data_IF_091739997670
#
_entry.id   IF_091739997670
#
_cell.length_a   1.000
_cell.length_b   1.000
_cell.length_c   1.000
_cell.angle_alpha   90.00
_cell.angle_beta   90.00
_cell.angle_gamma   90.00
#
_symmetry.space_group_name_H-M   'P 1'
#
loop_
_entity.id
_entity.type
_entity.pdbx_description
1 polymer ?
2 non-polymer ?
3 water ?
#
# COMPACT_ATOMS: atom_id res chain seq x y z
N UNK A 19 3.26 31.16 14.13
CA UNK A 19 3.05 29.82 13.52
C UNK A 19 1.56 29.50 13.45
N UNK A 20 0.92 29.92 12.36
CA UNK A 20 -0.51 29.69 12.17
C UNK A 20 -0.81 28.26 11.73
N UNK A 21 -1.38 27.46 12.63
CA UNK A 21 -1.75 26.08 12.34
C UNK A 21 -3.22 26.04 11.92
N UNK A 22 -3.50 25.39 10.80
CA UNK A 22 -4.87 25.29 10.30
C UNK A 22 -5.47 23.92 10.56
N UNK A 23 -6.66 23.90 11.13
CA UNK A 23 -7.36 22.65 11.39
C UNK A 23 -8.12 22.33 10.11
N UNK A 24 -7.81 21.18 9.50
CA UNK A 24 -8.45 20.78 8.26
C UNK A 24 -9.05 19.39 8.45
N UNK A 25 -10.37 19.31 8.54
CA UNK A 25 -10.99 18.02 8.76
C UNK A 25 -11.38 17.30 7.47
N UNK A 26 -10.92 17.80 6.33
CA UNK A 26 -11.21 17.13 5.07
C UNK A 26 -10.50 15.78 5.14
N UNK A 27 -11.04 14.77 4.46
CA UNK A 27 -10.41 13.44 4.51
C UNK A 27 -9.17 13.27 3.65
N UNK A 28 -8.41 12.23 3.97
CA UNK A 28 -7.22 11.88 3.20
C UNK A 28 -7.75 10.78 2.29
N UNK A 29 -7.43 10.85 1.00
CA UNK A 29 -7.92 9.84 0.08
C UNK A 29 -6.90 8.78 -0.27
N UNK A 30 -7.40 7.56 -0.51
CA UNK A 30 -6.56 6.41 -0.87
C UNK A 30 -7.20 5.73 -2.07
N UNK A 31 -6.42 5.45 -3.11
CA UNK A 31 -6.98 4.79 -4.28
C UNK A 31 -6.16 3.55 -4.64
N UNK A 32 -6.84 2.56 -5.19
CA UNK A 32 -6.17 1.31 -5.56
C UNK A 32 -7.00 0.62 -6.62
N UNK A 33 -6.35 -0.18 -7.46
CA UNK A 33 -7.08 -0.90 -8.48
C UNK A 33 -7.89 -2.00 -7.81
N UNK A 34 -7.34 -2.53 -6.71
CA UNK A 34 -8.01 -3.61 -6.00
C UNK A 34 -8.23 -3.39 -4.53
N UNK A 35 -8.12 -4.47 -3.74
CA UNK A 35 -8.34 -4.40 -2.29
C UNK A 35 -7.07 -4.37 -1.45
N UNK A 36 -5.92 -4.63 -2.07
CA UNK A 36 -4.68 -4.63 -1.32
C UNK A 36 -4.46 -3.36 -0.50
N UNK A 37 -4.81 -2.21 -1.09
CA UNK A 37 -4.65 -0.94 -0.44
C UNK A 37 -5.34 -0.81 0.91
N UNK A 38 -6.20 -1.76 1.23
CA UNK A 38 -6.89 -1.74 2.53
C UNK A 38 -5.89 -1.83 3.69
N UNK A 39 -4.74 -2.44 3.46
CA UNK A 39 -3.75 -2.54 4.54
C UNK A 39 -3.12 -1.18 4.78
N UNK A 40 -3.10 -0.33 3.76
CA UNK A 40 -2.54 1.00 3.90
C UNK A 40 -3.53 1.81 4.74
N UNK A 41 -4.83 1.59 4.51
CA UNK A 41 -5.86 2.27 5.29
C UNK A 41 -5.78 1.78 6.74
N UNK A 42 -5.54 0.49 6.92
CA UNK A 42 -5.43 -0.08 8.26
C UNK A 42 -4.32 0.66 9.03
N UNK A 43 -3.19 0.91 8.37
CA UNK A 43 -2.07 1.61 8.99
C UNK A 43 -2.42 3.08 9.25
N UNK A 44 -3.20 3.68 8.35
CA UNK A 44 -3.60 5.08 8.53
C UNK A 44 -4.50 5.19 9.76
N UNK A 45 -5.40 4.23 9.94
CA UNK A 45 -6.31 4.26 11.08
C UNK A 45 -5.56 4.23 12.40
N UNK A 46 -4.45 3.48 12.42
CA UNK A 46 -3.61 3.34 13.60
C UNK A 46 -2.67 4.52 13.82
N UNK A 47 -1.95 4.91 12.77
CA UNK A 47 -0.98 5.99 12.86
C UNK A 47 -1.55 7.40 12.87
N UNK A 48 -2.71 7.58 12.22
CA UNK A 48 -3.35 8.88 12.12
C UNK A 48 -4.77 8.80 12.69
N UNK A 49 -4.89 8.55 14.00
CA UNK A 49 -6.19 8.43 14.67
C UNK A 49 -7.18 9.57 14.52
N UNK A 50 -6.70 10.76 14.17
CA UNK A 50 -7.60 11.91 14.04
C UNK A 50 -7.93 12.29 12.60
N UNK A 51 -7.48 11.50 11.64
CA UNK A 51 -7.73 11.82 10.24
C UNK A 51 -8.90 11.07 9.61
N UNK A 52 -9.71 11.80 8.85
CA UNK A 52 -10.83 11.19 8.15
C UNK A 52 -10.29 10.50 6.91
N UNK A 53 -10.97 9.43 6.50
CA UNK A 53 -10.52 8.59 5.40
C UNK A 53 -11.55 8.25 4.33
N UNK A 54 -11.11 8.30 3.07
CA UNK A 54 -11.94 7.90 1.92
C UNK A 54 -11.07 6.95 1.10
N UNK A 55 -11.65 5.84 0.66
CA UNK A 55 -10.91 4.85 -0.12
C UNK A 55 -11.72 4.39 -1.31
N UNK A 56 -11.05 4.22 -2.46
CA UNK A 56 -11.72 3.71 -3.65
C UNK A 56 -10.92 2.52 -4.18
N UNK A 57 -11.61 1.42 -4.42
CA UNK A 57 -10.99 0.22 -4.97
C UNK A 57 -11.68 -0.05 -6.30
N UNK A 58 -10.95 0.05 -7.40
CA UNK A 58 -11.52 -0.15 -8.74
C UNK A 58 -11.55 -1.63 -9.11
N UNK A 59 -12.17 -2.43 -8.26
CA UNK A 59 -12.23 -3.87 -8.48
C UNK A 59 -12.90 -4.31 -9.77
N UNK A 60 -13.73 -3.46 -10.35
CA UNK A 60 -14.41 -3.80 -11.60
C UNK A 60 -13.42 -3.81 -12.76
N UNK A 61 -12.23 -3.25 -12.56
CA UNK A 61 -11.23 -3.21 -13.63
C UNK A 61 -9.85 -3.71 -13.19
N UNK A 62 -9.79 -4.29 -12.00
CA UNK A 62 -8.55 -4.85 -11.46
C UNK A 62 -8.26 -6.13 -12.24
N UNK A 63 -7.00 -6.41 -12.59
CA UNK A 63 -5.76 -5.66 -12.32
C UNK A 63 -5.40 -4.66 -13.43
N UNK A 64 -4.58 -3.68 -13.06
CA UNK A 64 -4.12 -2.65 -13.99
C UNK A 64 -2.83 -3.04 -14.69
N UNK A 65 -2.02 -3.86 -14.01
CA UNK A 65 -0.74 -4.29 -14.53
C UNK A 65 -0.60 -4.62 -16.01
N UNK A 66 -1.40 -5.56 -16.53
CA UNK A 66 -1.37 -5.98 -17.94
C UNK A 66 -1.83 -4.93 -18.94
N UNK A 67 -2.51 -3.90 -18.44
CA UNK A 67 -3.04 -2.85 -19.30
C UNK A 67 -2.00 -1.86 -19.79
N UNK A 68 -2.22 -1.29 -20.98
CA UNK A 68 -1.28 -0.30 -21.52
C UNK A 68 -1.34 0.95 -20.65
N UNK A 69 -0.23 1.66 -20.56
CA UNK A 69 -0.14 2.87 -19.74
C UNK A 69 -1.32 3.82 -19.92
N UNK A 70 -1.72 4.05 -21.17
CA UNK A 70 -2.82 4.95 -21.47
C UNK A 70 -4.06 4.61 -20.64
N UNK A 71 -4.35 3.32 -20.53
CA UNK A 71 -5.51 2.82 -19.80
C UNK A 71 -5.33 2.98 -18.29
N UNK A 72 -4.17 2.61 -17.78
CA UNK A 72 -3.88 2.71 -16.35
C UNK A 72 -4.04 4.17 -15.88
N UNK A 73 -3.49 5.10 -16.65
CA UNK A 73 -3.56 6.52 -16.31
C UNK A 73 -5.01 7.02 -16.33
N UNK A 74 -5.79 6.55 -17.30
CA UNK A 74 -7.18 6.96 -17.40
C UNK A 74 -7.97 6.53 -16.17
N UNK A 75 -7.84 5.25 -15.81
CA UNK A 75 -8.56 4.69 -14.67
C UNK A 75 -8.11 5.31 -13.35
N UNK A 76 -6.82 5.55 -13.21
CA UNK A 76 -6.32 6.14 -11.98
C UNK A 76 -6.85 7.57 -11.86
N UNK A 77 -6.94 8.28 -13.00
CA UNK A 77 -7.46 9.64 -13.01
C UNK A 77 -8.94 9.63 -12.62
N UNK A 78 -9.67 8.60 -13.04
CA UNK A 78 -11.09 8.52 -12.70
C UNK A 78 -11.28 8.34 -11.18
N UNK A 79 -10.44 7.52 -10.56
CA UNK A 79 -10.54 7.32 -9.11
C UNK A 79 -10.14 8.61 -8.40
N UNK A 80 -9.09 9.25 -8.91
CA UNK A 80 -8.58 10.49 -8.34
C UNK A 80 -9.66 11.56 -8.40
N UNK A 81 -10.20 11.79 -9.60
CA UNK A 81 -11.24 12.79 -9.78
C UNK A 81 -12.40 12.56 -8.84
N UNK A 82 -12.80 11.30 -8.69
CA UNK A 82 -13.92 10.96 -7.81
C UNK A 82 -13.67 11.41 -6.37
N UNK A 83 -12.51 11.09 -5.83
CA UNK A 83 -12.18 11.46 -4.45
C UNK A 83 -11.95 12.95 -4.28
N UNK A 84 -11.35 13.59 -5.28
CA UNK A 84 -11.12 15.02 -5.20
C UNK A 84 -12.49 15.72 -5.11
N UNK A 85 -13.46 15.25 -5.89
CA UNK A 85 -14.78 15.83 -5.88
C UNK A 85 -15.52 15.51 -4.57
N UNK A 86 -15.06 14.48 -3.88
CA UNK A 86 -15.65 14.11 -2.58
C UNK A 86 -15.02 14.96 -1.48
N UNK A 87 -14.02 15.76 -1.84
CA UNK A 87 -13.39 16.66 -0.89
C UNK A 87 -12.06 16.31 -0.22
N UNK A 88 -11.28 15.40 -0.79
CA UNK A 88 -10.02 15.06 -0.13
C UNK A 88 -9.00 16.20 -0.18
N UNK A 89 -8.12 16.22 0.81
CA UNK A 89 -7.08 17.25 0.94
C UNK A 89 -5.70 16.72 0.58
N UNK A 90 -5.59 15.40 0.43
CA UNK A 90 -4.33 14.74 0.13
C UNK A 90 -4.66 13.39 -0.49
N UNK A 91 -3.80 12.90 -1.38
CA UNK A 91 -4.03 11.63 -2.06
C UNK A 91 -2.92 10.62 -1.92
N UNK A 92 -3.29 9.39 -1.57
CA UNK A 92 -2.32 8.31 -1.46
C UNK A 92 -2.67 7.28 -2.54
N UNK A 93 -1.73 7.03 -3.44
CA UNK A 93 -1.94 6.04 -4.50
C UNK A 93 -1.34 4.77 -3.93
N UNK A 94 -2.21 3.86 -3.50
CA UNK A 94 -1.76 2.62 -2.88
C UNK A 94 -1.47 1.47 -3.85
N UNK A 95 -1.55 1.76 -5.14
CA UNK A 95 -1.31 0.77 -6.20
C UNK A 95 0.11 0.92 -6.77
N UNK A 96 0.82 -0.20 -6.93
CA UNK A 96 2.18 -0.14 -7.48
C UNK A 96 2.18 0.29 -8.94
N UNK A 97 1.30 -0.28 -9.73
CA UNK A 97 1.23 0.06 -11.14
C UNK A 97 0.84 1.51 -11.34
N UNK A 98 -0.14 1.98 -10.57
CA UNK A 98 -0.57 3.36 -10.69
C UNK A 98 0.55 4.29 -10.22
N UNK A 99 1.25 3.89 -9.17
CA UNK A 99 2.37 4.67 -8.64
C UNK A 99 3.47 4.81 -9.69
N UNK A 100 3.83 3.68 -10.30
CA UNK A 100 4.88 3.67 -11.31
C UNK A 100 4.49 4.32 -12.62
N UNK A 101 3.21 4.21 -12.99
CA UNK A 101 2.74 4.75 -14.25
C UNK A 101 2.04 6.11 -14.25
N UNK A 102 1.19 6.36 -13.25
CA UNK A 102 0.42 7.61 -13.23
C UNK A 102 0.69 8.63 -12.15
N UNK A 103 1.43 8.26 -11.11
CA UNK A 103 1.71 9.19 -10.01
C UNK A 103 2.29 10.55 -10.44
N UNK A 104 3.32 10.50 -11.27
CA UNK A 104 3.97 11.73 -11.72
C UNK A 104 3.02 12.72 -12.39
N UNK A 105 2.20 12.22 -13.31
CA UNK A 105 1.25 13.09 -14.02
C UNK A 105 0.20 13.68 -13.09
N UNK A 106 -0.38 12.85 -12.24
CA UNK A 106 -1.41 13.29 -11.31
C UNK A 106 -0.87 14.27 -10.29
N UNK A 107 0.33 13.99 -9.77
CA UNK A 107 0.95 14.85 -8.78
C UNK A 107 1.22 16.24 -9.36
N UNK A 108 1.67 16.27 -10.60
CA UNK A 108 1.97 17.53 -11.27
C UNK A 108 0.72 18.36 -11.51
N UNK A 109 -0.37 17.69 -11.87
CA UNK A 109 -1.63 18.37 -12.17
C UNK A 109 -2.46 18.87 -10.98
N UNK A 110 -2.55 18.08 -9.91
CA UNK A 110 -3.34 18.47 -8.75
C UNK A 110 -2.67 19.51 -7.86
N UNK A 111 -3.47 20.16 -7.01
CA UNK A 111 -2.96 21.15 -6.08
C UNK A 111 -2.81 20.56 -4.68
N UNK A 112 -3.17 19.28 -4.54
CA UNK A 112 -3.06 18.62 -3.25
C UNK A 112 -1.85 17.68 -3.27
N UNK A 113 -1.30 17.36 -2.09
CA UNK A 113 -0.14 16.46 -2.05
C UNK A 113 -0.55 15.06 -2.52
N UNK A 114 0.34 14.39 -3.23
CA UNK A 114 0.08 13.04 -3.73
C UNK A 114 1.28 12.17 -3.38
N UNK A 115 1.02 11.03 -2.74
CA UNK A 115 2.09 10.12 -2.32
C UNK A 115 1.90 8.71 -2.87
N UNK A 116 3.02 8.05 -3.20
CA UNK A 116 3.02 6.69 -3.70
C UNK A 116 3.62 5.76 -2.65
N UNK A 117 3.61 4.45 -2.88
CA UNK A 117 4.12 3.53 -1.87
C UNK A 117 5.57 3.01 -1.97
N UNK A 118 6.12 3.00 -3.18
CA UNK A 118 7.47 2.49 -3.43
C UNK A 118 8.64 3.20 -2.73
N UNK A 119 8.79 4.50 -2.95
CA UNK A 119 9.91 5.22 -2.32
C UNK A 119 9.95 5.17 -0.79
N UNK A 120 8.79 5.34 -0.12
CA UNK A 120 8.81 5.29 1.35
C UNK A 120 9.37 3.96 1.87
N UNK A 121 8.97 2.86 1.25
CA UNK A 121 9.47 1.56 1.67
C UNK A 121 10.95 1.42 1.35
N UNK A 122 11.35 1.93 0.20
CA UNK A 122 12.75 1.85 -0.22
C UNK A 122 13.62 2.64 0.77
N UNK A 123 13.14 3.81 1.15
CA UNK A 123 13.86 4.68 2.09
C UNK A 123 14.06 3.95 3.42
N UNK A 124 13.00 3.32 3.90
CA UNK A 124 13.06 2.59 5.16
C UNK A 124 14.02 1.41 5.10
N UNK A 125 14.04 0.71 3.97
CA UNK A 125 14.91 -0.45 3.79
C UNK A 125 16.39 -0.03 3.85
N UNK A 126 16.72 1.04 3.14
CA UNK A 126 18.09 1.53 3.11
C UNK A 126 18.57 1.88 4.52
N UNK A 127 17.68 2.46 5.32
CA UNK A 127 18.03 2.82 6.69
C UNK A 127 18.18 1.60 7.61
N UNK A 128 17.28 0.64 7.48
CA UNK A 128 17.29 -0.56 8.32
C UNK A 128 18.42 -1.57 8.06
N UNK A 129 18.81 -1.76 6.81
CA UNK A 129 19.85 -2.74 6.51
C UNK A 129 21.23 -2.42 7.09
N UNK A 130 21.90 -3.46 7.57
CA UNK A 130 23.22 -3.31 8.15
C UNK A 130 24.28 -3.99 7.27
N UNK A 131 24.00 -5.21 6.82
CA UNK A 131 24.95 -5.93 5.97
C UNK A 131 24.73 -5.68 4.49
N UNK A 132 23.80 -4.78 4.18
CA UNK A 132 23.49 -4.42 2.80
C UNK A 132 22.89 -5.52 1.93
N UNK A 133 22.39 -6.58 2.56
CA UNK A 133 21.75 -7.67 1.82
C UNK A 133 20.24 -7.45 1.95
N UNK A 134 19.66 -6.85 0.93
CA UNK A 134 18.24 -6.52 0.94
C UNK A 134 17.39 -7.33 -0.03
N UNK A 135 16.24 -7.77 0.45
CA UNK A 135 15.35 -8.54 -0.39
C UNK A 135 14.03 -7.82 -0.55
N UNK A 136 13.28 -8.20 -1.57
CA UNK A 136 11.97 -7.62 -1.79
C UNK A 136 11.12 -8.68 -2.45
N UNK A 137 9.91 -8.86 -1.93
CA UNK A 137 8.97 -9.82 -2.49
C UNK A 137 7.73 -9.06 -2.93
N UNK A 138 7.10 -9.55 -3.98
CA UNK A 138 5.90 -8.91 -4.49
C UNK A 138 5.38 -9.73 -5.65
N UNK A 139 4.42 -9.19 -6.39
CA UNK A 139 3.87 -9.91 -7.53
C UNK A 139 4.93 -9.95 -8.62
N UNK A 140 4.77 -10.86 -9.56
CA UNK A 140 5.74 -10.99 -10.64
C UNK A 140 5.84 -9.69 -11.43
N UNK A 141 4.72 -8.98 -11.54
CA UNK A 141 4.74 -7.71 -12.27
C UNK A 141 5.62 -6.69 -11.58
N UNK A 142 5.47 -6.58 -10.25
CA UNK A 142 6.27 -5.64 -9.49
C UNK A 142 7.74 -6.02 -9.56
N UNK A 143 8.02 -7.31 -9.39
CA UNK A 143 9.39 -7.80 -9.43
C UNK A 143 10.04 -7.58 -10.80
N UNK A 144 9.33 -7.95 -11.86
CA UNK A 144 9.86 -7.78 -13.21
C UNK A 144 10.06 -6.32 -13.60
N UNK A 145 9.27 -5.42 -13.02
CA UNK A 145 9.42 -4.00 -13.34
C UNK A 145 10.73 -3.45 -12.79
N UNK A 146 11.28 -4.14 -11.79
CA UNK A 146 12.53 -3.74 -11.15
C UNK A 146 12.41 -2.41 -10.40
N UNK A 147 11.18 -1.94 -10.22
CA UNK A 147 10.96 -0.66 -9.52
C UNK A 147 11.72 -0.57 -8.20
N UNK A 148 11.62 -1.59 -7.36
CA UNK A 148 12.31 -1.56 -6.08
C UNK A 148 13.82 -1.68 -6.20
N UNK A 149 14.30 -2.58 -7.05
CA UNK A 149 15.74 -2.71 -7.19
C UNK A 149 16.36 -1.40 -7.65
N UNK A 150 15.73 -0.77 -8.64
CA UNK A 150 16.23 0.50 -9.17
C UNK A 150 16.24 1.60 -8.11
N UNK A 151 15.14 1.72 -7.37
CA UNK A 151 15.05 2.75 -6.33
C UNK A 151 16.07 2.51 -5.23
N UNK A 152 16.28 1.24 -4.88
CA UNK A 152 17.24 0.87 -3.85
C UNK A 152 18.67 1.22 -4.29
N UNK A 153 19.01 0.80 -5.51
CA UNK A 153 20.34 1.06 -6.06
C UNK A 153 20.63 2.53 -6.29
N UNK A 154 19.59 3.31 -6.61
CA UNK A 154 19.76 4.75 -6.84
C UNK A 154 20.16 5.45 -5.55
N UNK A 155 19.86 4.81 -4.42
CA UNK A 155 20.21 5.37 -3.12
C UNK A 155 21.54 4.80 -2.61
N UNK A 156 21.70 3.49 -2.75
CA UNK A 156 22.93 2.81 -2.31
C UNK A 156 23.31 1.74 -3.33
N UNK A 157 24.21 2.08 -4.25
CA UNK A 157 24.69 1.18 -5.30
C UNK A 157 25.34 -0.11 -4.82
N UNK A 158 25.92 -0.08 -3.62
CA UNK A 158 26.60 -1.25 -3.07
C UNK A 158 25.67 -2.34 -2.56
N UNK A 159 24.38 -2.05 -2.47
CA UNK A 159 23.42 -3.04 -1.99
C UNK A 159 23.32 -4.26 -2.89
N UNK A 160 23.15 -5.43 -2.28
CA UNK A 160 22.97 -6.66 -3.02
C UNK A 160 21.47 -6.90 -2.88
N UNK A 161 20.74 -6.69 -3.97
CA UNK A 161 19.29 -6.85 -3.92
C UNK A 161 18.77 -8.12 -4.57
N UNK A 162 17.97 -8.85 -3.81
CA UNK A 162 17.36 -10.09 -4.29
C UNK A 162 15.85 -9.83 -4.39
N UNK A 163 15.31 -9.98 -5.60
CA UNK A 163 13.88 -9.76 -5.82
C UNK A 163 13.22 -11.10 -6.12
N UNK A 164 12.11 -11.38 -5.44
CA UNK A 164 11.42 -12.65 -5.62
C UNK A 164 9.90 -12.53 -5.76
N UNK A 165 9.37 -13.02 -6.87
CA UNK A 165 7.93 -12.99 -7.09
C UNK A 165 7.30 -14.10 -6.25
N UNK A 166 6.13 -13.80 -5.67
CA UNK A 166 5.41 -14.76 -4.83
C UNK A 166 3.99 -14.84 -5.40
N UNK A 167 3.85 -15.45 -6.59
CA UNK A 167 2.62 -15.65 -7.37
C UNK A 167 1.29 -15.94 -6.69
N UNK A 168 1.28 -16.80 -5.69
CA UNK A 168 0.04 -17.16 -5.03
C UNK A 168 -0.31 -16.42 -3.75
N UNK A 169 0.59 -15.58 -3.24
CA UNK A 169 0.31 -14.88 -1.98
C UNK A 169 -0.99 -14.06 -2.04
N UNK A 170 -1.17 -13.30 -3.12
CA UNK A 170 -2.38 -12.49 -3.24
C UNK A 170 -3.66 -13.31 -3.14
N UNK A 171 -3.73 -14.44 -3.85
CA UNK A 171 -4.95 -15.26 -3.81
C UNK A 171 -5.25 -15.76 -2.39
N UNK A 172 -4.20 -16.11 -1.65
CA UNK A 172 -4.38 -16.60 -0.28
C UNK A 172 -4.97 -15.53 0.62
N UNK A 173 -4.48 -14.31 0.48
CA UNK A 173 -4.96 -13.20 1.30
C UNK A 173 -6.37 -12.74 0.89
N UNK A 174 -6.62 -12.60 -0.41
CA UNK A 174 -7.94 -12.17 -0.88
C UNK A 174 -9.02 -13.20 -0.56
N UNK A 175 -8.60 -14.45 -0.33
CA UNK A 175 -9.54 -15.52 -0.01
C UNK A 175 -9.73 -15.59 1.50
N UNK A 176 -9.11 -14.67 2.22
CA UNK A 176 -9.16 -14.63 3.69
C UNK A 176 -8.69 -15.97 4.29
N UNK A 177 -7.60 -16.50 3.75
CA UNK A 177 -7.03 -17.76 4.23
C UNK A 177 -5.56 -17.54 4.61
N UNK A 178 -5.23 -16.32 5.00
CA UNK A 178 -3.87 -15.97 5.38
C UNK A 178 -3.40 -16.54 6.71
N UNK A 179 -4.25 -17.30 7.37
CA UNK A 179 -3.91 -17.92 8.65
C UNK A 179 -4.02 -19.44 8.55
N UNK A 180 -4.38 -19.93 7.37
CA UNK A 180 -4.57 -21.36 7.14
C UNK A 180 -3.29 -22.16 6.94
N UNK A 181 -3.44 -23.48 6.91
CA UNK A 181 -2.32 -24.39 6.71
C UNK A 181 -1.79 -24.21 5.29
N UNK A 182 -2.70 -23.92 4.36
CA UNK A 182 -2.33 -23.70 2.97
C UNK A 182 -1.40 -22.50 2.85
N UNK A 183 -1.71 -21.44 3.59
CA UNK A 183 -0.90 -20.23 3.57
C UNK A 183 0.51 -20.49 4.09
N UNK A 184 0.60 -21.17 5.23
CA UNK A 184 1.90 -21.49 5.81
C UNK A 184 2.74 -22.30 4.85
N UNK A 185 2.10 -23.24 4.16
CA UNK A 185 2.80 -24.09 3.20
C UNK A 185 3.27 -23.28 1.99
N UNK A 186 2.36 -22.48 1.44
CA UNK A 186 2.69 -21.65 0.29
C UNK A 186 3.83 -20.67 0.57
N UNK A 187 3.75 -19.99 1.71
CA UNK A 187 4.79 -19.02 2.06
C UNK A 187 6.12 -19.70 2.31
N UNK A 188 6.11 -20.78 3.10
CA UNK A 188 7.33 -21.52 3.40
C UNK A 188 8.05 -21.97 2.14
N UNK A 189 7.32 -22.62 1.24
CA UNK A 189 7.91 -23.13 0.01
C UNK A 189 8.32 -22.04 -0.97
N UNK A 190 7.56 -20.95 -1.03
CA UNK A 190 7.89 -19.86 -1.94
C UNK A 190 9.14 -19.08 -1.52
N UNK A 191 9.29 -18.83 -0.22
CA UNK A 191 10.43 -18.06 0.26
C UNK A 191 11.70 -18.86 0.57
N UNK A 192 11.58 -20.19 0.56
CA UNK A 192 12.73 -21.06 0.86
C UNK A 192 14.07 -20.58 0.30
N UNK A 193 14.14 -20.36 -1.03
CA UNK A 193 15.41 -19.91 -1.62
C UNK A 193 15.88 -18.53 -1.15
N UNK A 194 15.04 -17.83 -0.41
CA UNK A 194 15.36 -16.50 0.07
C UNK A 194 15.98 -16.52 1.46
N UNK A 195 15.92 -17.67 2.13
CA UNK A 195 16.45 -17.79 3.48
C UNK A 195 17.95 -18.15 3.55
N UNK A 196 18.59 -18.25 2.40
CA UNK A 196 20.01 -18.60 2.36
C UNK A 196 20.89 -17.56 1.66
N UNK A 197 20.55 -16.29 1.81
CA UNK A 197 21.33 -15.23 1.18
C UNK A 197 21.80 -14.18 2.18
N UNK A 198 21.63 -14.49 3.46
CA UNK A 198 22.04 -13.59 4.54
C UNK A 198 21.33 -12.24 4.49
N UNK A 199 20.14 -12.23 3.90
CA UNK A 199 19.34 -11.02 3.80
C UNK A 199 18.91 -10.61 5.21
N UNK A 200 19.17 -9.35 5.59
CA UNK A 200 18.78 -8.90 6.92
C UNK A 200 17.60 -7.92 6.88
N UNK A 201 17.15 -7.59 5.67
CA UNK A 201 16.04 -6.66 5.48
C UNK A 201 15.21 -7.13 4.29
N UNK A 202 13.90 -7.32 4.52
CA UNK A 202 13.01 -7.78 3.46
C UNK A 202 11.81 -6.87 3.29
N UNK A 203 11.68 -6.28 2.11
CA UNK A 203 10.58 -5.38 1.81
C UNK A 203 9.34 -6.15 1.37
N UNK A 204 8.21 -5.86 2.02
CA UNK A 204 6.95 -6.49 1.64
C UNK A 204 6.46 -5.55 0.54
N UNK A 205 6.80 -5.91 -0.71
CA UNK A 205 6.46 -5.09 -1.86
C UNK A 205 5.10 -5.27 -2.52
N UNK A 206 4.14 -5.78 -1.76
CA UNK A 206 2.76 -5.96 -2.24
C UNK A 206 1.89 -5.63 -1.02
N UNK A 207 0.90 -4.77 -1.21
CA UNK A 207 0.05 -4.36 -0.10
C UNK A 207 -0.79 -5.47 0.54
N UNK A 208 -0.88 -6.63 -0.12
CA UNK A 208 -1.63 -7.75 0.43
C UNK A 208 -0.80 -8.46 1.51
N UNK A 209 0.52 -8.40 1.37
CA UNK A 209 1.41 -9.15 2.25
C UNK A 209 1.39 -8.91 3.76
N UNK A 210 0.98 -7.71 4.22
CA UNK A 210 0.96 -7.53 5.68
C UNK A 210 0.10 -8.58 6.39
N UNK A 211 -0.91 -9.11 5.71
CA UNK A 211 -1.77 -10.12 6.32
C UNK A 211 -1.03 -11.44 6.55
N UNK A 212 0.07 -11.63 5.84
CA UNK A 212 0.88 -12.85 5.94
C UNK A 212 2.17 -12.61 6.75
N UNK A 213 2.32 -11.41 7.32
CA UNK A 213 3.52 -11.07 8.05
C UNK A 213 4.00 -12.06 9.12
N UNK A 214 3.09 -12.55 9.98
CA UNK A 214 3.55 -13.50 11.00
C UNK A 214 4.20 -14.73 10.37
N UNK A 215 3.59 -15.25 9.30
CA UNK A 215 4.12 -16.41 8.62
C UNK A 215 5.45 -16.08 7.94
N UNK A 216 5.50 -14.92 7.29
CA UNK A 216 6.71 -14.50 6.61
C UNK A 216 7.85 -14.31 7.61
N UNK A 217 7.56 -13.71 8.75
CA UNK A 217 8.57 -13.49 9.78
C UNK A 217 9.14 -14.82 10.29
N UNK A 218 8.24 -15.77 10.53
CA UNK A 218 8.65 -17.08 11.02
C UNK A 218 9.58 -17.77 10.02
N UNK A 219 9.20 -17.75 8.75
CA UNK A 219 9.99 -18.38 7.70
C UNK A 219 11.35 -17.71 7.48
N UNK A 220 11.40 -16.38 7.57
CA UNK A 220 12.64 -15.65 7.35
C UNK A 220 13.56 -15.66 8.56
N UNK A 221 12.98 -15.70 9.76
CA UNK A 221 13.78 -15.70 10.97
C UNK A 221 13.72 -14.38 11.71
N UNK A 222 13.94 -14.43 13.02
CA UNK A 222 13.91 -13.23 13.86
C UNK A 222 14.99 -12.21 13.52
N UNK A 223 16.03 -12.65 12.82
CA UNK A 223 17.13 -11.75 12.46
C UNK A 223 16.86 -10.96 11.19
N UNK A 224 15.67 -11.11 10.63
CA UNK A 224 15.32 -10.38 9.41
C UNK A 224 14.26 -9.31 9.67
N UNK A 225 14.61 -8.06 9.37
CA UNK A 225 13.69 -6.95 9.58
C UNK A 225 12.79 -6.79 8.35
N UNK A 226 11.49 -6.87 8.56
CA UNK A 226 10.54 -6.72 7.47
C UNK A 226 10.12 -5.26 7.34
N UNK A 227 10.03 -4.79 6.10
CA UNK A 227 9.63 -3.42 5.81
C UNK A 227 8.28 -3.43 5.12
N UNK A 228 7.29 -2.83 5.78
CA UNK A 228 5.93 -2.75 5.26
C UNK A 228 5.86 -1.43 4.49
N UNK A 229 5.92 -1.48 3.17
CA UNK A 229 5.88 -0.26 2.36
C UNK A 229 4.67 0.63 2.63
N UNK A 230 3.51 0.01 2.79
CA UNK A 230 2.31 0.80 3.05
C UNK A 230 2.43 1.55 4.36
N UNK A 231 2.96 0.88 5.39
CA UNK A 231 3.13 1.49 6.69
C UNK A 231 4.11 2.66 6.61
N UNK A 232 5.16 2.49 5.82
CA UNK A 232 6.14 3.56 5.68
C UNK A 232 5.52 4.73 4.93
N UNK A 233 4.63 4.43 3.98
CA UNK A 233 3.97 5.47 3.21
C UNK A 233 3.10 6.31 4.15
N UNK A 234 2.41 5.65 5.07
CA UNK A 234 1.58 6.38 6.02
C UNK A 234 2.47 7.23 6.91
N UNK A 235 3.69 6.77 7.15
CA UNK A 235 4.63 7.53 7.96
C UNK A 235 4.98 8.82 7.24
N UNK A 236 5.06 8.78 5.91
CA UNK A 236 5.37 9.97 5.13
C UNK A 236 4.18 10.94 5.22
N UNK A 237 2.98 10.38 5.10
CA UNK A 237 1.76 11.17 5.18
C UNK A 237 1.75 12.00 6.47
N UNK A 238 2.13 11.38 7.57
CA UNK A 238 2.17 12.08 8.86
C UNK A 238 3.06 13.32 8.78
N UNK A 239 4.23 13.18 8.17
CA UNK A 239 5.13 14.31 8.03
C UNK A 239 4.56 15.35 7.08
N UNK A 240 3.95 14.90 5.98
CA UNK A 240 3.39 15.84 5.01
C UNK A 240 2.21 16.65 5.53
N UNK A 241 1.44 16.07 6.45
CA UNK A 241 0.31 16.80 7.03
C UNK A 241 0.84 18.03 7.77
N UNK A 242 1.97 17.87 8.43
CA UNK A 242 2.59 18.98 9.16
C UNK A 242 3.22 19.97 8.16
N UNK A 243 3.93 19.44 7.17
CA UNK A 243 4.59 20.29 6.17
C UNK A 243 3.61 21.17 5.43
N UNK A 244 2.50 20.60 4.98
CA UNK A 244 1.52 21.37 4.23
C UNK A 244 0.44 22.03 5.09
N UNK A 245 0.55 21.90 6.41
CA UNK A 245 -0.41 22.52 7.32
C UNK A 245 -1.83 22.02 7.02
N UNK A 246 -1.97 20.70 6.93
CA UNK A 246 -3.27 20.09 6.61
C UNK A 246 -3.81 19.14 7.69
N UNK A 247 -3.22 19.17 8.88
CA UNK A 247 -3.68 18.27 9.94
C UNK A 247 -5.06 18.58 10.49
N UNK A 248 -5.78 17.52 10.87
CA UNK A 248 -7.10 17.66 11.49
C UNK A 248 -6.73 17.81 12.96
N UNK A 249 -7.67 18.21 13.80
CA UNK A 249 -7.37 18.36 15.21
C UNK A 249 -7.88 17.18 16.03
N UNK A 250 -7.27 16.94 17.20
CA UNK A 250 -7.70 15.83 18.05
C UNK A 250 -9.08 16.08 18.68
N UNK A 251 -9.49 17.35 18.75
CA UNK A 251 -10.80 17.69 19.30
C UNK A 251 -11.86 17.24 18.31
N UNK A 252 -11.51 17.24 17.02
CA UNK A 252 -12.42 16.77 15.99
C UNK A 252 -12.36 15.25 15.98
N UNK A 253 -11.14 14.72 15.80
CA UNK A 253 -10.94 13.29 15.73
C UNK A 253 -11.46 12.75 14.42
N UNK A 254 -11.32 11.45 14.19
CA UNK A 254 -11.81 10.83 12.96
C UNK A 254 -13.31 10.66 13.11
N UNK A 255 -14.06 11.23 12.17
CA UNK A 255 -15.52 11.15 12.20
C UNK A 255 -16.03 10.48 10.94
N UNK A 256 -15.14 10.28 9.98
CA UNK A 256 -15.52 9.69 8.70
C UNK A 256 -14.51 8.68 8.15
N UNK A 257 -15.02 7.53 7.74
CA UNK A 257 -14.21 6.47 7.13
C UNK A 257 -15.17 5.77 6.17
N UNK A 258 -15.08 6.14 4.90
CA UNK A 258 -15.96 5.60 3.88
C UNK A 258 -15.20 4.90 2.76
N UNK A 259 -15.69 3.72 2.36
CA UNK A 259 -15.07 2.97 1.28
C UNK A 259 -15.98 2.95 0.06
N UNK A 260 -15.37 3.01 -1.12
CA UNK A 260 -16.12 2.96 -2.37
C UNK A 260 -15.49 1.89 -3.26
N UNK A 261 -16.31 1.14 -3.96
CA UNK A 261 -15.80 0.12 -4.87
C UNK A 261 -16.64 0.10 -6.14
N UNK A 262 -15.98 -0.12 -7.27
CA UNK A 262 -16.68 -0.18 -8.55
C UNK A 262 -17.18 -1.60 -8.81
N UNK A 263 -16.73 -2.53 -7.97
CA UNK A 263 -17.14 -3.92 -8.13
C UNK A 263 -18.18 -4.29 -7.07
N UNK A 264 -18.18 -5.56 -6.68
CA UNK A 264 -19.12 -6.05 -5.68
C UNK A 264 -18.87 -5.45 -4.30
N UNK A 265 -19.87 -4.74 -3.77
CA UNK A 265 -19.73 -4.14 -2.46
C UNK A 265 -19.76 -5.25 -1.42
N UNK A 266 -20.51 -6.32 -1.72
CA UNK A 266 -20.62 -7.44 -0.81
C UNK A 266 -19.27 -8.11 -0.58
N UNK A 267 -18.57 -8.43 -1.66
CA UNK A 267 -17.26 -9.07 -1.55
C UNK A 267 -16.26 -8.12 -0.92
N UNK A 268 -16.30 -6.86 -1.33
CA UNK A 268 -15.39 -5.87 -0.78
C UNK A 268 -15.55 -5.78 0.73
N UNK A 269 -16.81 -5.70 1.18
CA UNK A 269 -17.07 -5.61 2.62
C UNK A 269 -16.60 -6.87 3.36
N UNK A 270 -16.81 -8.03 2.75
CA UNK A 270 -16.38 -9.28 3.36
C UNK A 270 -14.88 -9.24 3.61
N UNK A 271 -14.14 -8.80 2.60
CA UNK A 271 -12.70 -8.72 2.70
C UNK A 271 -12.25 -7.62 3.68
N UNK A 272 -12.76 -6.42 3.48
CA UNK A 272 -12.41 -5.28 4.32
C UNK A 272 -12.64 -5.51 5.82
N UNK A 273 -13.83 -5.98 6.18
CA UNK A 273 -14.12 -6.21 7.59
C UNK A 273 -13.23 -7.27 8.20
N UNK A 274 -12.85 -8.27 7.41
CA UNK A 274 -11.98 -9.34 7.90
C UNK A 274 -10.56 -8.81 8.14
N UNK A 275 -10.00 -8.13 7.16
CA UNK A 275 -8.65 -7.59 7.26
C UNK A 275 -8.50 -6.53 8.36
N UNK A 276 -9.42 -5.58 8.40
CA UNK A 276 -9.35 -4.50 9.38
C UNK A 276 -9.73 -4.94 10.79
N UNK A 277 -10.55 -5.98 10.89
CA UNK A 277 -10.95 -6.49 12.19
C UNK A 277 -11.47 -5.47 13.19
N UNK A 278 -12.29 -4.53 12.73
CA UNK A 278 -12.85 -3.53 13.62
C UNK A 278 -14.37 -3.45 13.49
N UNK A 279 -14.98 -4.54 13.03
CA UNK A 279 -16.42 -4.57 12.90
C UNK A 279 -16.97 -4.05 11.59
N UNK A 280 -18.21 -3.58 11.63
CA UNK A 280 -18.90 -3.07 10.46
C UNK A 280 -18.22 -1.85 9.82
N UNK A 281 -18.13 -1.88 8.50
CA UNK A 281 -17.52 -0.79 7.75
C UNK A 281 -18.52 -0.23 6.74
N UNK A 282 -18.30 1.02 6.32
CA UNK A 282 -19.18 1.65 5.34
C UNK A 282 -18.63 1.43 3.94
N UNK A 283 -19.30 0.58 3.17
CA UNK A 283 -18.86 0.27 1.81
C UNK A 283 -19.99 0.57 0.83
N UNK A 284 -19.68 1.38 -0.17
CA UNK A 284 -20.66 1.79 -1.16
C UNK A 284 -20.20 1.48 -2.59
N UNK A 285 -21.08 0.86 -3.37
CA UNK A 285 -20.77 0.55 -4.76
C UNK A 285 -20.95 1.84 -5.53
N UNK A 286 -19.99 2.16 -6.40
CA UNK A 286 -20.06 3.38 -7.21
C UNK A 286 -19.73 3.04 -8.65
N UNK A 287 -19.89 4.02 -9.53
CA UNK A 287 -19.58 3.85 -10.94
C UNK A 287 -18.59 4.92 -11.39
N UNK A 288 -17.58 4.51 -12.15
CA UNK A 288 -16.58 5.45 -12.67
C UNK A 288 -16.54 5.34 -14.20
N UNK A 289 -16.23 6.35 -14.85
X LIG B 1 0.91 -5.45 -6.80
X LIG B 1 -0.55 -5.47 -7.25
X LIG B 1 -0.81 -4.65 -8.55
X LIG B 1 -0.45 -3.17 -8.34
X LIG B 1 -2.31 -4.79 -8.91
X LIG B 1 -2.65 -4.28 -10.31
X LIG B 1 1.17 -5.48 -5.62
X LIG B 1 1.81 -5.39 -7.62
X LIG B 1 -0.59 -2.64 -7.25
X LIG B 1 -0.01 -2.52 -9.28
X LIG B 1 -1.90 -4.50 -11.25
X LIG B 1 -3.67 -3.66 -10.48
X LIG B 1 -0.01 -5.21 -9.61
#
# INVERSE_FOLDING_TARGET
>A
MGSSHHHHHHSSGTIEGRMIRLTDNRPIGFIDSGVGGLTVVKEALKQLPNENILFVGDTARCPYGPRPAEQVIQYTWEMTDYLVEQGIKMLVIACNTATAVALEEIKAALSIPVIGVILPGTRAAVKKTQNKQVGIIGTIGTVKSQAYEKALKEKVPELTVTSLACPKFVSVVESNEYHSSVAKKIVAETLAPLTTKKIDTLILGCTHYPLLRPIIQNVMGENVQLIDSGAETVGEVSMLLDYFNLSNSPQNGRTLCQFYTTGSAKLFEEIAEDWLGIGHLNVEHIELGGK
>B hetero
1 FLC CAC CA CB CBC CG CGC OA1 OA2 OB1 OB2 OG1 OG2 OHB
#
